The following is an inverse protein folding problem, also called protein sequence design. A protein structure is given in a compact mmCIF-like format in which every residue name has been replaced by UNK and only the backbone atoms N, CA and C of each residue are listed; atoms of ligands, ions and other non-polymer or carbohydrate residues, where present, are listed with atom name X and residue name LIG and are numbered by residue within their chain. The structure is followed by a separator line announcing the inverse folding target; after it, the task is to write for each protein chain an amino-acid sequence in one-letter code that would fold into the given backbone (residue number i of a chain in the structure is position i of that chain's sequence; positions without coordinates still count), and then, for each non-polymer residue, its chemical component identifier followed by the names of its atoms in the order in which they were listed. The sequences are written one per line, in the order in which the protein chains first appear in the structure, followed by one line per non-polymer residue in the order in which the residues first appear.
data_IF_073756520207
#
_entry.id   IF_073756520207
#
_cell.length_a   1.000
_cell.length_b   1.000
_cell.length_c   1.000
_cell.angle_alpha   90.00
_cell.angle_beta   90.00
_cell.angle_gamma   90.00
#
_symmetry.space_group_name_H-M   'P 1'
#
loop_
_entity.id
_entity.type
_entity.pdbx_description
1 polymer ?
#
# COMPACT_ATOMS: atom_id res chain seq x y z
N UNK A 1 46.56 -56.49 10.35
CA UNK A 1 46.47 -55.36 9.46
C UNK A 1 44.84 -55.58 8.39
N UNK A 2 44.39 -54.25 9.03
CA UNK A 2 42.92 -53.98 8.41
C UNK A 2 42.70 -52.11 8.05
N UNK A 3 41.95 -52.53 6.80
CA UNK A 3 41.90 -51.14 6.09
C UNK A 3 40.62 -51.09 6.22
N UNK A 4 40.06 -50.09 6.87
CA UNK A 4 38.68 -49.40 6.91
C UNK A 4 39.02 -48.82 5.63
N UNK A 5 37.94 -48.72 5.03
CA UNK A 5 37.28 -47.47 3.58
C UNK A 5 36.31 -47.02 3.98
N UNK A 6 36.09 -45.59 4.53
CA UNK A 6 35.63 -44.63 4.21
C UNK A 6 34.19 -44.92 3.49
N UNK A 7 33.22 -44.83 3.57
CA UNK A 7 32.19 -44.57 2.50
C UNK A 7 31.73 -43.18 2.28
N UNK A 8 32.14 -42.34 1.28
CA UNK A 8 31.60 -40.82 1.39
C UNK A 8 30.61 -40.94 0.62
N UNK A 9 29.45 -40.91 1.14
CA UNK A 9 27.63 -40.76 0.69
C UNK A 9 27.71 -39.51 0.25
N UNK A 10 27.94 -39.34 -1.12
CA UNK A 10 27.40 -37.73 -1.74
C UNK A 10 26.19 -37.82 -1.89
N UNK A 11 25.94 -36.97 -1.28
CA UNK A 11 24.05 -36.94 -1.60
C UNK A 11 24.69 -35.52 -2.91
N UNK A 12 23.95 -35.70 -3.79
CA UNK A 12 23.03 -35.22 -5.06
C UNK A 12 21.99 -34.24 -4.48
N UNK A 13 22.47 -33.18 -4.34
CA UNK A 13 21.22 -32.23 -3.88
C UNK A 13 20.27 -32.07 -5.44
N UNK A 14 19.82 -32.96 -6.25
CA UNK A 14 18.28 -32.62 -7.63
C UNK A 14 17.70 -31.14 -7.39
N UNK A 15 18.71 -30.28 -7.64
CA UNK A 15 17.33 -28.75 -7.61
C UNK A 15 16.49 -28.92 -8.74
N UNK A 16 15.11 -29.35 -8.15
CA UNK A 16 13.84 -29.91 -8.66
C UNK A 16 13.46 -28.13 -9.47
N UNK A 17 14.05 -27.75 -10.49
CA UNK A 17 13.53 -26.39 -11.35
C UNK A 17 12.39 -26.48 -11.25
N UNK A 18 11.42 -26.11 -9.90
CA UNK A 18 9.93 -25.59 -10.31
C UNK A 18 9.38 -24.83 -11.35
N UNK A 19 8.85 -25.64 -12.53
CA UNK A 19 8.88 -25.07 -13.79
C UNK A 19 7.70 -24.01 -13.10
N UNK A 20 7.83 -22.35 -13.07
CA UNK A 20 7.23 -21.75 -13.04
C UNK A 20 5.61 -21.66 -13.96
N UNK A 21 4.43 -22.10 -12.94
CA UNK A 21 3.14 -22.37 -14.28
C UNK A 21 2.60 -20.97 -15.29
N UNK A 22 2.73 -21.59 -16.07
CA UNK A 22 2.57 -20.77 -17.46
C UNK A 22 1.32 -19.11 -17.24
N UNK A 23 0.43 -19.44 -15.93
CA UNK A 23 -0.62 -18.22 -15.50
C UNK A 23 0.34 -17.24 -14.85
N UNK A 24 1.70 -17.41 -14.21
CA UNK A 24 1.97 -16.55 -14.01
C UNK A 24 2.51 -15.49 -14.95
N UNK A 25 2.80 -15.75 -16.11
CA UNK A 25 3.12 -15.27 -17.12
C UNK A 25 1.61 -14.35 -17.92
N UNK A 26 0.26 -14.56 -17.58
CA UNK A 26 -0.25 -13.70 -18.46
C UNK A 26 -1.21 -12.62 -17.53
N UNK A 27 -1.03 -12.62 -16.14
CA UNK A 27 -0.52 -10.89 -15.24
C UNK A 27 0.72 -9.84 -15.54
N UNK A 28 1.40 -10.41 -16.33
CA UNK A 28 2.95 -9.54 -16.17
C UNK A 28 2.51 -9.36 -17.67
N UNK A 29 1.63 -10.17 -18.74
CA UNK A 29 1.34 -9.24 -20.13
C UNK A 29 0.24 -8.32 -20.10
N UNK A 30 -0.40 -8.32 -18.93
CA UNK A 30 -1.35 -7.01 -19.09
C UNK A 30 -0.09 -6.00 -18.58
N UNK A 31 0.67 -5.94 -17.89
CA UNK A 31 1.31 -4.43 -18.20
C UNK A 31 2.54 -3.98 -18.75
N UNK A 32 2.32 -4.75 -20.03
CA UNK A 32 3.33 -4.68 -21.02
C UNK A 32 2.47 -4.62 -22.52
N UNK A 33 1.42 -3.69 -22.58
CA UNK A 33 1.15 -3.20 -24.30
C UNK A 33 1.88 -2.19 -24.02
N UNK A 34 3.08 -2.12 -24.01
CA UNK A 34 4.33 -1.42 -24.52
C UNK A 34 5.39 -1.96 -24.74
N UNK A 35 5.96 -2.25 -25.81
CA UNK A 35 7.20 -3.31 -26.00
C UNK A 35 8.13 -3.04 -25.04
N UNK A 36 7.97 -4.26 -24.14
CA UNK A 36 9.26 -4.40 -22.86
C UNK A 36 9.96 -5.48 -23.40
N UNK A 37 11.12 -4.52 -23.31
CA UNK A 37 12.50 -5.32 -23.61
C UNK A 37 12.62 -6.74 -23.22
N UNK A 38 13.07 -7.91 -23.59
CA UNK A 38 13.32 -9.20 -22.61
C UNK A 38 14.36 -9.06 -21.76
N UNK A 39 14.97 -7.72 -21.17
CA UNK A 39 16.46 -7.35 -20.48
C UNK A 39 15.73 -6.53 -18.98
N UNK A 40 15.93 -7.33 -18.14
CA UNK A 40 15.80 -7.08 -16.43
C UNK A 40 16.52 -5.04 -17.13
N UNK A 41 16.08 -4.46 -16.06
CA UNK A 41 16.79 -3.28 -16.08
C UNK A 41 17.12 -2.37 -16.67
N UNK A 42 16.79 -1.80 -17.33
CA UNK A 42 16.92 -0.30 -17.74
C UNK A 42 17.73 0.23 -18.58
N UNK A 43 18.55 -0.82 -19.46
CA UNK A 43 19.55 -1.06 -20.26
C UNK A 43 19.44 -1.61 -21.53
N UNK A 44 19.95 -1.16 -22.84
CA UNK A 44 19.37 -1.49 -24.18
C UNK A 44 20.77 -2.98 -24.40
N UNK A 45 20.32 -3.90 -25.47
CA UNK A 45 21.22 -4.63 -25.91
C UNK A 45 22.87 -4.20 -26.02
N UNK A 46 23.17 -3.06 -26.67
CA UNK A 46 24.27 -2.40 -26.46
C UNK A 46 24.55 -2.08 -25.36
N UNK A 47 24.53 -2.07 -24.30
CA UNK A 47 24.43 -1.94 -23.06
C UNK A 47 24.06 -0.03 -22.61
N UNK A 48 23.88 0.32 -23.04
CA UNK A 48 23.38 2.01 -22.89
C UNK A 48 22.18 1.79 -21.77
N UNK A 49 22.03 3.54 -21.33
CA UNK A 49 21.11 3.14 -20.11
C UNK A 49 19.68 3.62 -20.73
N UNK A 50 18.60 2.65 -20.89
CA UNK A 50 17.45 3.26 -21.31
C UNK A 50 17.24 4.44 -20.58
N UNK A 51 16.05 5.52 -21.33
CA UNK A 51 15.82 6.53 -20.50
C UNK A 51 14.67 5.50 -19.34
N UNK A 52 14.55 6.17 -18.23
CA UNK A 52 13.83 5.65 -17.27
C UNK A 52 12.71 6.33 -17.51
N UNK A 53 11.26 5.83 -18.12
CA UNK A 53 10.40 6.32 -18.40
C UNK A 53 9.75 7.55 -17.07
N UNK A 54 9.25 8.57 -17.02
CA UNK A 54 8.89 9.31 -15.89
C UNK A 54 7.96 8.98 -15.17
N UNK A 55 8.10 8.51 -13.89
CA UNK A 55 6.88 7.98 -12.75
C UNK A 55 5.81 8.86 -12.95
N UNK A 56 4.23 8.40 -13.18
CA UNK A 56 3.49 9.65 -13.82
C UNK A 56 2.72 10.46 -12.38
N UNK A 57 3.05 9.69 -11.50
CA UNK A 57 2.72 10.11 -10.14
C UNK A 57 3.68 9.74 -8.89
N UNK A 58 4.03 10.39 -8.30
CA UNK A 58 4.87 10.01 -6.93
C UNK A 58 4.09 8.98 -6.37
N UNK A 59 3.28 8.91 -6.62
CA UNK A 59 2.13 7.68 -5.57
C UNK A 59 1.44 7.12 -6.45
N UNK A 60 1.65 5.69 -6.62
CA UNK A 60 0.43 4.72 -7.19
C UNK A 60 -0.85 5.20 -6.42
N UNK A 61 -1.39 4.48 -6.88
CA UNK A 61 -3.23 4.71 -6.81
C UNK A 61 -3.32 3.80 -5.39
N UNK A 62 -3.77 4.07 -4.31
CA UNK A 62 -3.81 3.67 -3.19
C UNK A 62 -5.11 2.45 -2.85
N UNK A 63 -4.37 1.48 -2.74
CA UNK A 63 -5.68 0.40 -2.11
C UNK A 63 -5.17 -0.05 -1.14
N UNK A 64 -6.10 -0.19 -0.07
CA UNK A 64 -6.28 -1.33 1.04
C UNK A 64 -6.91 -2.41 0.65
N UNK A 65 -6.35 -3.97 0.77
CA UNK A 65 -7.00 -4.92 0.43
C UNK A 65 -6.64 -5.95 1.49
N UNK A 66 -7.75 -6.28 2.10
CA UNK A 66 -7.62 -7.26 2.89
C UNK A 66 -8.34 -8.84 2.55
N UNK A 67 -7.71 -9.62 3.12
CA UNK A 67 -8.10 -11.15 2.51
C UNK A 67 -8.75 -12.04 3.72
N UNK A 68 -9.81 -12.56 3.77
CA UNK A 68 -10.23 -13.00 5.36
C UNK A 68 -10.47 -14.42 4.73
N UNK A 69 -9.25 -15.16 5.08
CA UNK A 69 -9.70 -17.00 4.68
C UNK A 69 -10.74 -17.18 5.53
N UNK A 70 -11.96 -18.13 4.15
CA UNK A 70 -12.78 -18.83 5.21
C UNK A 70 -12.61 -20.52 5.53
N UNK A 71 -13.79 -20.87 5.69
CA UNK A 71 -13.67 -22.53 6.12
C UNK A 71 -12.41 -22.66 5.54
N UNK A 72 -11.65 -24.31 6.41
CA UNK A 72 -10.98 -24.94 5.91
C UNK A 72 -11.42 -25.60 4.76
N UNK A 73 -10.60 -26.19 3.59
CA UNK A 73 -10.88 -26.56 2.55
C UNK A 73 -12.10 -26.65 1.77
N UNK A 74 -12.77 -24.80 1.76
CA UNK A 74 -13.38 -24.19 0.95
C UNK A 74 -13.02 -23.38 -0.13
N UNK A 75 -11.76 -23.35 -0.32
CA UNK A 75 -11.29 -23.32 -0.98
C UNK A 75 -11.59 -21.12 -1.39
N UNK A 76 -12.40 -21.13 -0.14
CA UNK A 76 -12.84 -19.18 -0.61
C UNK A 76 -12.13 -18.64 0.30
N UNK A 77 -12.05 -17.09 0.47
CA UNK A 77 -11.86 -16.32 0.88
C UNK A 77 -12.11 -15.21 0.49
N UNK A 78 -12.80 -14.21 1.67
CA UNK A 78 -13.68 -12.78 1.74
C UNK A 78 -12.72 -11.87 1.05
N UNK A 79 -12.76 -10.56 0.55
CA UNK A 79 -12.10 -9.94 0.20
C UNK A 79 -12.87 -8.35 0.62
N UNK A 80 -12.09 -7.50 1.02
CA UNK A 80 -12.47 -5.99 1.52
C UNK A 80 -11.25 -5.61 0.81
N UNK A 81 -11.87 -4.83 -0.61
CA UNK A 81 -10.61 -3.68 -1.26
C UNK A 81 -11.08 -2.26 -0.92
N UNK A 82 -10.56 -1.05 -0.71
CA UNK A 82 -10.73 0.06 -0.66
C UNK A 82 -10.35 0.58 -1.84
N UNK A 83 -9.87 0.52 -3.16
CA UNK A 83 -9.65 1.49 -4.67
C UNK A 83 -10.02 2.43 -4.36
N UNK A 84 -9.13 3.37 -4.82
CA UNK A 84 -9.27 5.12 -5.50
C UNK A 84 -9.37 5.40 -6.97
N UNK A 85 -10.02 6.15 -7.07
CA UNK A 85 -10.02 6.43 -8.82
C UNK A 85 -9.27 8.24 -8.38
N UNK A 86 -8.39 8.20 -9.64
CA UNK A 86 -7.96 9.95 -9.75
C UNK A 86 -7.97 10.57 -10.69
N UNK A 87 -8.93 9.96 -11.77
CA UNK A 87 -9.10 10.42 -12.94
C UNK A 87 -10.45 11.49 -12.40
N UNK A 88 -9.52 12.99 -12.35
CA UNK A 88 -10.98 13.86 -12.45
C UNK A 88 -12.40 13.54 -13.55
N UNK A 89 -13.34 13.85 -13.21
CA UNK A 89 -14.12 13.38 -13.78
C UNK A 89 -15.15 11.95 -13.76
N UNK A 90 -14.18 11.16 -13.58
CA UNK A 90 -14.30 9.65 -13.79
C UNK A 90 -15.85 9.95 -12.83
N UNK A 91 -16.92 8.92 -13.63
CA UNK A 91 -18.47 8.26 -12.99
C UNK A 91 -18.20 6.78 -12.10
N UNK A 92 -17.01 6.44 -12.69
CA UNK A 92 -17.15 4.61 -12.35
C UNK A 92 -15.81 4.30 -12.04
N UNK A 93 -15.38 3.51 -11.05
CA UNK A 93 -14.78 2.73 -10.57
C UNK A 93 -14.72 1.42 -11.18
N UNK A 94 -13.90 0.92 -11.65
CA UNK A 94 -13.50 -0.52 -12.61
C UNK A 94 -12.35 -1.11 -11.77
N UNK A 95 -13.15 -2.48 -11.19
CA UNK A 95 -12.02 -3.48 -10.82
C UNK A 95 -12.38 -4.94 -11.48
N UNK A 96 -10.92 -5.03 -12.08
CA UNK A 96 -10.89 -6.50 -12.68
C UNK A 96 -10.80 -7.28 -11.87
N UNK A 97 -11.72 -8.87 -11.90
CA UNK A 97 -11.41 -10.19 -11.52
C UNK A 97 -10.28 -10.62 -11.85
N UNK A 98 -9.50 -11.09 -11.44
CA UNK A 98 -8.42 -11.98 -11.50
C UNK A 98 -8.73 -13.20 -12.26
N UNK A 99 -8.62 -13.29 -13.09
CA UNK A 99 -8.66 -15.16 -14.61
C UNK A 99 -8.40 -16.21 -13.68
N UNK A 100 -9.54 -16.93 -13.28
CA UNK A 100 -9.63 -18.59 -12.61
C UNK A 100 -10.06 -18.36 -11.36
N UNK A 101 -10.18 -16.88 -10.99
CA UNK A 101 -11.04 -16.93 -9.79
C UNK A 101 -12.65 -16.93 -10.02
N UNK A 102 -13.61 -17.43 -9.26
CA UNK A 102 -14.44 -17.25 -9.27
C UNK A 102 -15.24 -16.40 -8.50
N UNK A 103 -16.13 -15.20 -8.72
CA UNK A 103 -16.22 -14.29 -7.80
C UNK A 103 -17.78 -14.24 -7.67
N UNK A 104 -18.17 -14.34 -6.28
CA UNK A 104 -19.56 -14.10 -5.58
C UNK A 104 -19.86 -12.96 -4.59
N UNK A 105 -20.67 -12.94 -4.15
CA UNK A 105 -21.29 -12.35 -2.66
C UNK A 105 -20.68 -10.73 -3.15
N UNK A 106 -20.68 -10.04 -4.41
CA UNK A 106 -20.30 -8.83 -4.45
C UNK A 106 -20.90 -7.44 -3.87
N UNK A 107 -20.15 -7.02 -2.97
CA UNK A 107 -21.35 -5.69 -2.33
C UNK A 107 -20.77 -4.58 -2.82
N UNK A 108 -20.79 -3.28 -3.06
CA UNK A 108 -20.53 -2.30 -3.22
C UNK A 108 -20.77 -0.83 -2.32
N UNK A 109 -19.80 -0.15 -1.48
CA UNK A 109 -20.52 0.71 -0.86
C UNK A 109 -19.76 2.17 -0.69
N UNK A 110 -20.41 3.28 -0.87
CA UNK A 110 -19.74 4.98 -0.87
C UNK A 110 -19.21 4.83 0.79
N UNK A 111 -17.75 4.83 0.81
CA UNK A 111 -16.56 4.59 2.01
C UNK A 111 -17.20 5.80 2.76
N UNK A 112 -17.69 6.86 2.33
CA UNK A 112 -18.05 8.50 3.23
C UNK A 112 -19.21 8.05 4.10
N UNK A 113 -20.27 7.53 3.83
CA UNK A 113 -21.71 7.57 3.97
C UNK A 113 -22.02 6.14 3.79
N UNK A 114 -21.31 4.85 3.99
CA UNK A 114 -21.41 3.64 4.51
C UNK A 114 -22.99 2.65 3.44
N UNK A 115 -23.60 3.72 2.14
CA UNK A 115 -24.20 3.40 1.53
C UNK A 115 -24.16 2.63 0.77
N UNK A 116 -25.06 1.59 0.35
CA UNK A 116 -24.63 0.58 -1.28
C UNK A 116 -24.63 1.57 -2.33
N UNK A 117 -23.96 1.16 -3.22
CA UNK A 117 -23.62 1.90 -4.68
C UNK A 117 -24.47 1.02 -5.67
N UNK A 118 -24.53 1.85 -6.95
CA UNK A 118 -24.88 0.57 -8.11
C UNK A 118 -23.72 0.34 -8.42
N UNK A 119 -23.66 -0.76 -9.10
CA UNK A 119 -22.93 -1.61 -9.59
C UNK A 119 -23.16 -2.52 -10.82
N UNK A 120 -23.11 -3.67 -11.57
CA UNK A 120 -22.32 -4.22 -12.32
C UNK A 120 -21.15 -5.27 -12.47
N UNK A 121 -21.23 -6.99 -12.32
CA UNK A 121 -20.73 -7.45 -12.46
C UNK A 121 -20.77 -8.42 -13.57
N UNK A 122 -19.70 -7.97 -14.52
CA UNK A 122 -20.00 -8.65 -15.79
C UNK A 122 -18.83 -8.72 -17.02
N UNK A 123 -18.71 -9.97 -17.66
CA UNK A 123 -17.39 -10.94 -18.30
C UNK A 123 -17.07 -9.30 -19.09
N UNK A 124 -15.81 -9.26 -19.24
CA UNK A 124 -14.96 -7.79 -20.11
C UNK A 124 -14.60 -8.67 -21.20
N UNK A 125 -14.47 -7.98 -22.46
CA UNK A 125 -14.60 -8.72 -23.94
C UNK A 125 -14.65 -10.01 -24.20
N UNK A 126 -14.13 -11.25 -24.63
CA UNK A 126 -14.26 -12.12 -25.28
C UNK A 126 -13.45 -13.50 -24.32
N UNK A 127 -13.18 -12.74 -23.40
CA UNK A 127 -12.36 -13.75 -22.43
C UNK A 127 -13.54 -14.43 -21.15
N UNK A 128 -13.89 -15.35 -21.49
CA UNK A 128 -15.17 -15.92 -20.03
C UNK A 128 -14.58 -15.70 -18.73
N UNK A 129 -12.96 -15.90 -18.58
CA UNK A 129 -12.85 -15.59 -17.09
C UNK A 129 -12.30 -13.82 -16.75
N UNK A 130 -12.31 -13.16 -17.94
CA UNK A 130 -12.18 -11.55 -17.39
C UNK A 130 -13.39 -10.82 -17.19
N UNK A 131 -13.73 -10.95 -15.90
CA UNK A 131 -14.95 -10.09 -15.45
C UNK A 131 -14.08 -9.14 -14.38
N UNK A 132 -15.04 -7.95 -14.53
CA UNK A 132 -15.01 -6.90 -13.82
C UNK A 132 -16.27 -6.24 -13.35
N UNK A 133 -15.90 -5.44 -11.78
CA UNK A 133 -16.80 -5.07 -11.31
C UNK A 133 -16.99 -3.29 -11.84
N UNK A 134 -18.12 -2.93 -12.37
CA UNK A 134 -18.42 -1.64 -12.32
C UNK A 134 -19.17 -1.24 -11.56
N UNK A 135 -18.31 0.25 -10.67
CA UNK A 135 -19.07 0.54 -9.33
C UNK A 135 -19.43 1.76 -9.95
N UNK A 136 -20.11 2.78 -9.91
CA UNK A 136 -20.83 4.09 -10.13
C UNK A 136 -20.37 4.53 -8.68
N UNK A 137 -19.75 5.94 -9.13
CA UNK A 137 -18.71 6.62 -8.26
C UNK A 137 -20.40 7.61 -7.17
N UNK A 138 -20.19 7.96 -6.06
CA UNK A 138 -21.17 8.76 -5.35
C UNK A 138 -21.57 9.98 -6.18
N UNK A 139 -20.40 10.57 -6.70
CA UNK A 139 -20.24 11.75 -7.73
C UNK A 139 -19.05 11.51 -8.74
N UNK A 140 -19.03 12.38 -9.78
CA UNK A 140 -17.95 12.49 -10.64
C UNK A 140 -16.66 12.61 -9.96
N UNK A 141 -15.08 12.52 -10.11
CA UNK A 141 -14.44 12.70 -9.14
C UNK A 141 -13.93 14.16 -9.34
N UNK A 142 -13.95 14.89 -7.77
CA UNK A 142 -13.56 16.31 -8.32
C UNK A 142 -12.69 17.08 -8.70
N UNK A 143 -11.90 18.14 -9.04
CA UNK A 143 -10.62 18.34 -9.30
C UNK A 143 -10.00 18.54 -8.25
N UNK A 144 -9.09 18.55 -7.83
CA UNK A 144 -8.47 18.04 -6.37
C UNK A 144 -8.37 17.03 -5.86
N UNK A 145 -9.59 16.37 -6.10
CA UNK A 145 -10.36 15.61 -4.73
C UNK A 145 -10.05 13.70 -5.80
N UNK A 146 -10.57 12.60 -5.03
CA UNK A 146 -10.47 11.71 -5.01
C UNK A 146 -11.92 10.61 -5.09
N UNK A 147 -11.79 9.64 -6.14
CA UNK A 147 -13.34 8.81 -5.87
C UNK A 147 -13.34 7.67 -5.13
N UNK A 148 -13.56 7.23 -4.15
CA UNK A 148 -13.24 6.24 -3.18
C UNK A 148 -14.74 4.81 -3.65
N UNK A 149 -13.96 4.09 -3.31
CA UNK A 149 -15.55 2.64 -2.82
C UNK A 149 -15.11 1.44 -2.33
N UNK A 150 -15.73 1.08 -1.54
CA UNK A 150 -15.44 0.06 -0.89
C UNK A 150 -16.23 -1.08 -1.51
N UNK A 151 -15.62 -2.30 -1.47
CA UNK A 151 -16.02 -2.93 -2.15
C UNK A 151 -16.03 -4.69 -1.52
N UNK A 152 -16.37 -4.96 -1.06
CA UNK A 152 -16.52 -6.51 -0.55
C UNK A 152 -16.91 -7.81 -1.51
N UNK A 153 -16.01 -8.96 -2.07
CA UNK A 153 -16.64 -10.02 -2.38
C UNK A 153 -15.91 -11.02 -2.51
N UNK A 154 -16.60 -12.53 -2.33
CA UNK A 154 -15.72 -14.10 -2.19
C UNK A 154 -14.94 -14.74 -3.68
N UNK A 155 -14.04 -14.92 -3.40
CA UNK A 155 -13.45 -15.58 -4.32
C UNK A 155 -13.39 -16.97 -4.19
N UNK A 156 -13.64 -17.99 -4.88
CA UNK A 156 -13.39 -19.66 -4.47
C UNK A 156 -12.00 -19.61 -5.40
N UNK A 157 -10.97 -19.79 -5.18
CA UNK A 157 -9.64 -19.94 -6.21
C UNK A 157 -8.69 -20.89 -5.60
N UNK A 158 -9.28 -22.80 -5.83
CA UNK A 158 -8.27 -23.38 -5.29
C UNK A 158 -6.95 -23.75 -5.97
N UNK A 159 -6.00 -23.04 -6.67
CA UNK A 159 -4.90 -22.59 -6.64
C UNK A 159 -4.28 -21.31 -5.76
N UNK A 160 -5.17 -20.54 -5.37
CA UNK A 160 -4.43 -19.55 -4.09
C UNK A 160 -4.65 -20.25 -2.52
N UNK A 161 -5.70 -20.74 -2.24
CA UNK A 161 -5.71 -21.47 -1.12
C UNK A 161 -5.80 -23.63 -1.10
N UNK A 162 -4.90 -23.69 -0.06
CA UNK A 162 -4.43 -25.43 -0.66
C UNK A 162 -5.06 -25.83 1.11
N UNK A 163 -5.42 -26.96 1.13
CA UNK A 163 -5.13 -27.59 2.34
C UNK A 163 -4.06 -29.02 2.13
N UNK A 164 -3.55 -29.28 3.16
CA UNK A 164 -2.34 -29.96 2.96
C UNK A 164 -2.57 -30.64 4.82
N UNK A 165 -2.98 -31.77 4.39
CA UNK A 165 -3.71 -31.97 5.97
C UNK A 165 -4.11 -31.32 6.90
N UNK A 166 -3.70 -30.86 8.26
CA UNK A 166 -4.21 -30.00 8.60
C UNK A 166 -3.41 -28.51 8.80
N UNK A 167 -2.68 -28.09 7.31
CA UNK A 167 -1.76 -26.74 6.88
C UNK A 167 -2.78 -26.21 5.95
N UNK A 168 -2.41 -24.90 6.74
CA UNK A 168 -3.07 -24.18 5.24
C UNK A 168 -1.47 -23.39 4.03
N UNK A 169 -2.00 -23.24 2.97
CA UNK A 169 -0.97 -22.87 1.99
C UNK A 169 -1.61 -21.82 1.49
N UNK A 170 -1.20 -20.83 1.51
CA UNK A 170 -2.38 -19.14 1.00
C UNK A 170 -1.12 -18.75 -0.46
N UNK A 171 -0.90 -18.91 -1.27
CA UNK A 171 -0.16 -18.62 -2.36
C UNK A 171 -1.07 -16.91 -3.38
N UNK A 172 -0.51 -16.10 -3.37
CA UNK A 172 -1.27 -15.33 -4.14
C UNK A 172 -0.12 -14.33 -4.89
N UNK A 173 0.12 -13.66 -5.52
CA UNK A 173 0.60 -12.19 -6.34
C UNK A 173 0.04 -11.05 -5.94
N UNK A 174 0.59 -10.31 -5.61
CA UNK A 174 -0.21 -9.22 -4.79
C UNK A 174 0.08 -8.23 -5.28
N UNK A 175 -0.35 -6.72 -6.18
CA UNK A 175 0.00 -5.66 -6.51
C UNK A 175 -0.53 -4.22 -5.56
N UNK A 176 -1.36 -4.38 -4.28
CA UNK A 176 -1.68 -3.96 -3.45
C UNK A 176 -0.63 -3.03 -2.78
N UNK A 177 -0.47 -1.99 -2.36
CA UNK A 177 0.64 -1.47 -1.33
C UNK A 177 -0.13 -1.77 0.10
N UNK A 178 -1.14 -2.08 0.44
CA UNK A 178 -1.07 -1.89 1.71
C UNK A 178 -2.14 -3.46 1.46
N UNK A 179 -1.64 -4.40 2.28
CA UNK A 179 -2.27 -5.75 2.53
C UNK A 179 -2.52 -6.37 3.99
N UNK A 180 -3.39 -6.72 3.64
CA UNK A 180 -4.30 -7.64 4.84
C UNK A 180 -4.63 -9.38 4.69
N UNK A 181 -3.92 -10.33 5.48
CA UNK A 181 -4.37 -11.58 5.58
C UNK A 181 -5.18 -11.99 6.71
N UNK A 182 -6.17 -12.30 6.83
CA UNK A 182 -6.52 -12.79 8.25
C UNK A 182 -6.57 -14.36 7.74
N UNK A 183 -6.28 -15.29 8.89
CA UNK A 183 -6.56 -16.48 8.99
C UNK A 183 -8.09 -17.38 9.68
N UNK A 184 -8.10 -18.12 8.93
CA UNK A 184 -9.53 -18.86 9.47
C UNK A 184 -9.51 -18.85 11.13
N UNK A 185 -10.50 -19.44 11.77
CA UNK A 185 -10.27 -19.67 12.97
C UNK A 185 -9.74 -20.89 13.67
N UNK A 186 -8.90 -20.99 14.75
CA UNK A 186 -8.53 -21.77 14.99
C UNK A 186 -7.24 -22.44 14.25
N UNK A 187 -6.37 -21.55 13.73
CA UNK A 187 -5.39 -21.49 12.75
C UNK A 187 -3.97 -21.15 13.64
N UNK A 188 -2.63 -21.49 13.53
CA UNK A 188 -2.00 -20.71 13.85
C UNK A 188 -0.77 -20.10 12.76
N UNK A 189 -0.41 -19.40 12.61
CA UNK A 189 0.56 -18.52 11.91
C UNK A 189 2.20 -19.44 11.99
N UNK A 190 2.49 -19.80 11.02
CA UNK A 190 3.85 -20.64 10.69
C UNK A 190 4.81 -20.09 9.82
N UNK A 191 5.09 -19.47 8.65
CA UNK A 191 5.92 -18.31 8.24
C UNK A 191 5.00 -17.87 7.20
N UNK A 192 5.86 -16.77 6.27
CA UNK A 192 5.42 -15.97 5.45
C UNK A 192 7.34 -15.42 4.44
N UNK A 193 6.73 -15.84 3.61
CA UNK A 193 8.04 -15.08 2.44
C UNK A 193 7.99 -13.67 2.43
N UNK A 194 7.26 -12.84 3.40
CA UNK A 194 7.04 -11.53 3.56
C UNK A 194 6.84 -10.78 5.23
N UNK A 195 7.78 -9.70 5.20
CA UNK A 195 7.74 -9.15 6.40
C UNK A 195 6.63 -8.97 6.84
N UNK A 196 5.75 -8.84 8.00
CA UNK A 196 4.20 -8.73 8.41
C UNK A 196 4.14 -8.18 9.99
N UNK A 197 3.36 -7.40 10.36
CA UNK A 197 2.92 -7.64 11.42
C UNK A 197 2.25 -8.41 11.60
N UNK A 198 2.05 -9.02 12.81
CA UNK A 198 1.18 -10.34 13.01
C UNK A 198 0.29 -9.46 14.22
N UNK A 199 -0.94 -9.50 14.39
CA UNK A 199 -2.18 -9.12 15.19
C UNK A 199 -3.35 -10.58 15.34
N UNK A 200 -3.90 -10.20 16.45
CA UNK A 200 -4.71 -10.76 17.17
C UNK A 200 -6.40 -9.91 16.72
N UNK A 201 -7.26 -10.48 16.34
CA UNK A 201 -8.50 -10.13 15.82
C UNK A 201 -9.60 -10.15 17.08
N UNK A 202 -10.46 -9.52 17.50
CA UNK A 202 -11.22 -8.91 18.79
C UNK A 202 -12.09 -10.83 18.46
N UNK A 203 -12.17 -11.40 17.38
CA UNK A 203 -12.49 -12.68 17.53
C UNK A 203 -11.83 -13.88 17.65
N UNK A 204 -10.39 -13.83 18.07
CA UNK A 204 -9.27 -14.48 18.03
C UNK A 204 -8.86 -15.17 16.92
N UNK A 205 -8.94 -14.54 15.70
CA UNK A 205 -8.42 -15.05 14.50
C UNK A 205 -6.98 -13.60 14.56
N UNK A 206 -6.11 -14.52 13.33
CA UNK A 206 -4.79 -13.81 13.49
C UNK A 206 -4.94 -13.51 12.16
N UNK A 207 -4.20 -11.89 12.39
CA UNK A 207 -4.14 -11.13 10.78
C UNK A 207 -2.31 -10.73 10.95
N UNK A 208 -1.98 -10.96 9.54
CA UNK A 208 -1.03 -10.81 9.02
C UNK A 208 -1.27 -9.36 7.79
N UNK A 209 -0.22 -8.35 8.28
CA UNK A 209 -0.49 -6.91 7.92
C UNK A 209 0.73 -6.81 7.43
N UNK A 210 0.90 -6.15 6.12
CA UNK A 210 2.01 -5.85 5.06
C UNK A 210 2.30 -4.82 3.82
N UNK A 211 2.85 -4.15 3.70
CA UNK A 211 3.12 -3.53 2.61
C UNK A 211 4.26 -3.90 1.68
N UNK A 212 3.90 -3.58 0.42
CA UNK A 212 4.56 -3.83 -0.95
C UNK A 212 4.75 -2.41 -1.22
N UNK A 213 6.12 -2.24 -1.21
CA UNK A 213 6.73 -0.97 -1.89
C UNK A 213 6.71 -0.75 -3.26
N UNK A 214 7.04 -1.78 -3.41
CA UNK A 214 7.44 -1.62 -5.06
C UNK A 214 6.21 -1.29 -6.18
N UNK A 215 5.19 -1.36 -5.53
CA UNK A 215 4.06 -1.71 -6.46
C UNK A 215 3.95 -2.29 -7.81
N UNK A 216 4.43 -3.41 -7.18
CA UNK A 216 4.79 -4.54 -8.71
C UNK A 216 3.88 -5.58 -8.11
N UNK A 217 3.62 -6.47 -8.91
CA UNK A 217 2.74 -8.07 -8.66
C UNK A 217 3.95 -9.12 -7.89
N UNK A 218 3.69 -8.86 -6.44
CA UNK A 218 4.97 -10.13 -5.83
C UNK A 218 4.16 -11.03 -5.11
N UNK A 219 4.90 -12.32 -5.72
CA UNK A 219 4.03 -13.62 -5.11
C UNK A 219 4.25 -13.42 -3.20
N UNK A 220 2.91 -13.74 -2.51
CA UNK A 220 2.99 -13.80 -1.45
C UNK A 220 2.81 -15.16 -1.13
N UNK A 221 2.89 -15.79 -0.19
CA UNK A 221 2.91 -17.21 0.41
C UNK A 221 3.00 -17.29 1.77
N UNK A 222 1.49 -17.81 2.21
CA UNK A 222 1.42 -17.86 3.96
C UNK A 222 1.36 -19.74 4.73
N UNK A 223 1.91 -19.74 5.33
CA UNK A 223 1.66 -21.25 5.84
C UNK A 223 0.91 -20.85 7.28
N UNK A 224 -0.10 -21.63 7.41
CA UNK A 224 -0.78 -21.69 8.77
C UNK A 224 -1.32 -23.68 8.97
N UNK A 225 -1.29 -23.84 10.29
CA UNK A 225 -1.39 -24.94 10.87
C UNK A 225 -2.76 -24.84 11.81
N UNK A 226 -3.65 -25.63 12.07
CA UNK A 226 -4.44 -26.29 12.75
C UNK A 226 -4.19 -25.84 14.02
N UNK A 227 -4.70 -25.49 15.17
CA UNK A 227 -4.45 -25.70 16.59
C UNK A 227 -5.75 -25.46 17.03
N UNK A 228 -5.30 -25.85 18.96
CA UNK A 228 -6.33 -25.79 19.85
C UNK A 228 -5.65 -24.96 20.61
N UNK A 229 -4.87 -23.88 20.62
CA UNK A 229 -4.22 -22.97 21.35
C UNK A 229 -5.41 -22.19 20.93
N UNK A 230 -5.88 -20.92 22.02
CA UNK A 230 -6.57 -19.81 21.50
C UNK A 230 -5.97 -18.82 21.81
N UNK A 231 -5.46 -17.69 20.69
CA UNK A 231 -5.15 -16.60 20.91
C UNK A 231 -5.72 -14.96 21.23
N UNK A 232 -5.26 -14.79 22.63
CA UNK A 232 -6.22 -13.34 22.94
C UNK A 232 -5.44 -12.13 22.33
N UNK A 233 -6.82 -11.52 22.16
CA UNK A 233 -6.15 -10.09 21.33
C UNK A 233 -4.79 -9.50 22.07
N UNK A 234 -4.20 -9.14 21.07
CA UNK A 234 -2.90 -8.38 20.95
C UNK A 234 -3.13 -7.06 20.99
N UNK A 235 -2.81 -5.91 21.62
CA UNK A 235 -3.70 -4.58 21.79
C UNK A 235 -2.85 -4.05 21.03
N UNK A 236 -1.73 -4.20 19.64
CA UNK A 236 -1.39 -3.38 18.96
C UNK A 236 -2.16 -3.18 17.75
N UNK A 237 -2.90 -1.91 17.23
CA UNK A 237 -3.21 -1.66 16.00
C UNK A 237 -2.77 -1.57 14.69
N UNK A 238 -3.22 -2.01 14.24
CA UNK A 238 -2.88 -2.75 12.90
C UNK A 238 -2.11 -1.04 11.78
N UNK A 239 -1.15 -1.57 11.31
CA UNK A 239 -0.44 -0.20 10.99
C UNK A 239 -0.46 0.45 9.72
N UNK A 240 -1.29 -0.87 9.06
CA UNK A 240 -1.43 -1.04 7.59
C UNK A 240 -2.83 -0.64 7.31
N UNK A 241 -3.81 -0.29 8.55
CA UNK A 241 -4.98 -0.33 8.02
C UNK A 241 -5.36 1.30 8.24
N UNK A 242 -5.14 2.75 9.16
CA UNK A 242 -5.25 3.50 9.30
C UNK A 242 -3.62 3.74 8.05
N UNK A 243 -3.88 4.83 6.72
CA UNK A 243 -2.82 5.70 6.14
C UNK A 243 -2.65 7.25 5.93
N UNK A 244 -1.48 7.33 6.91
CA UNK A 244 -1.10 8.52 6.64
C UNK A 244 0.01 8.44 5.52
N UNK A 245 -0.46 9.58 4.45
CA UNK A 245 1.19 9.10 3.37
C UNK A 245 1.52 11.21 3.20
N UNK A 246 2.56 11.17 3.12
CA UNK A 246 3.23 12.39 3.28
C UNK A 246 4.04 12.75 2.41
N UNK A 247 4.22 13.63 1.43
CA UNK A 247 4.96 14.23 0.68
C UNK A 247 5.61 15.65 1.13
N UNK A 248 6.62 15.14 1.55
CA UNK A 248 8.10 16.37 1.57
C UNK A 248 8.46 17.13 0.23
N UNK A 249 8.21 18.06 -0.25
CA UNK A 249 8.70 18.76 -1.08
C UNK A 249 9.46 19.97 -1.26
N UNK A 250 10.80 19.27 -1.57
CA UNK A 250 12.09 20.27 -0.68
C UNK A 250 12.15 21.10 -1.36
N UNK A 251 12.02 22.58 -1.39
CA UNK A 251 12.38 24.07 -1.96
C UNK A 251 14.06 23.86 -2.00
N UNK A 252 14.37 24.87 -2.64
CA UNK A 252 16.02 24.88 -2.50
C UNK A 252 16.76 25.12 -1.44
N UNK A 253 17.37 24.33 -0.57
CA UNK A 253 17.86 24.31 0.61
C UNK A 253 17.97 25.47 2.02
N UNK A 254 18.66 26.49 0.83
CA UNK A 254 19.01 28.23 1.50
C UNK A 254 17.58 28.94 1.49
N UNK A 255 16.41 28.33 1.45
CA UNK A 255 15.11 28.99 1.57
C UNK A 255 14.63 28.18 3.36
N UNK A 256 15.21 26.81 3.43
CA UNK A 256 14.69 25.98 4.70
C UNK A 256 13.26 26.02 4.40
N UNK A 257 12.62 25.63 3.21
CA UNK A 257 11.13 25.43 2.87
C UNK A 257 10.78 24.16 2.33
N UNK A 258 9.89 23.63 3.03
CA UNK A 258 9.09 22.41 2.84
C UNK A 258 7.84 22.57 2.58
N UNK A 259 7.58 22.32 0.90
CA UNK A 259 5.87 22.12 1.13
C UNK A 259 5.22 20.53 1.15
N UNK A 260 4.69 20.60 2.07
CA UNK A 260 3.99 19.16 2.41
C UNK A 260 2.54 19.18 1.96
N UNK A 261 2.67 17.88 1.22
CA UNK A 261 1.23 17.21 0.80
C UNK A 261 0.86 16.38 1.56
N UNK A 262 -0.11 15.77 2.67
CA UNK A 262 -0.55 14.73 3.23
C UNK A 262 -1.87 13.99 2.64
N UNK A 263 -2.05 12.81 2.63
CA UNK A 263 -3.66 12.08 2.30
C UNK A 263 -3.53 11.66 3.99
N UNK A 264 -4.74 11.53 4.88
CA UNK A 264 -5.42 10.75 5.74
C UNK A 264 -6.46 10.54 6.00
N UNK A 265 -6.61 9.08 6.19
CA UNK A 265 -7.39 8.48 6.44
C UNK A 265 -7.94 7.99 7.99
N UNK A 266 -9.75 8.54 8.26
CA UNK A 266 -9.24 8.26 9.68
C UNK A 266 -11.46 7.94 9.46
N UNK A 267 -10.95 6.55 10.47
CA UNK A 267 -12.07 5.33 10.07
C UNK A 267 -12.51 5.41 12.21
N UNK A 268 -12.28 6.30 12.97
CA UNK A 268 -12.54 6.47 14.19
C UNK A 268 -13.91 7.09 14.24
N UNK A 269 -14.78 6.13 14.85
CA UNK A 269 -16.38 6.54 14.97
C UNK A 269 -16.38 8.11 15.56
N UNK A 270 -17.54 8.77 15.12
CA UNK A 270 -17.29 10.23 15.44
C UNK A 270 -17.82 10.84 14.51
N UNK A 271 -18.48 12.48 14.45
CA UNK A 271 -18.51 13.22 13.81
C UNK A 271 -17.54 14.29 13.58
N UNK A 272 -15.77 14.08 14.33
CA UNK A 272 -14.49 14.82 13.94
C UNK A 272 -13.68 13.78 13.66
N UNK A 273 -13.12 14.33 12.43
CA UNK A 273 -11.91 13.91 12.26
C UNK A 273 -10.49 14.51 13.04
N UNK A 274 -9.58 13.76 13.48
CA UNK A 274 -8.70 14.24 14.94
C UNK A 274 -7.32 14.21 13.56
N UNK A 275 -6.46 15.70 13.56
CA UNK A 275 -5.17 15.20 13.11
C UNK A 275 -4.29 15.40 13.95
N UNK A 276 -3.86 14.22 14.48
CA UNK A 276 -2.88 14.47 15.40
C UNK A 276 -1.61 14.48 15.35
N UNK A 277 -1.55 15.62 15.01
CA UNK A 277 0.01 16.57 14.94
C UNK A 277 0.18 17.72 15.40
N UNK A 278 0.86 18.43 16.74
CA UNK A 278 0.65 19.54 16.62
C UNK A 278 2.11 20.54 15.46
N UNK A 279 2.22 19.89 14.39
CA UNK A 279 3.02 20.25 12.98
C UNK A 279 1.99 20.76 12.37
N UNK A 280 1.37 20.78 11.92
CA UNK A 280 -0.16 21.49 11.49
C UNK A 280 -0.07 22.70 11.77
N UNK A 281 -0.18 22.98 12.92
CA UNK A 281 -0.64 24.27 13.76
C UNK A 281 0.61 25.40 13.29
N UNK A 282 2.25 24.76 12.88
CA UNK A 282 2.90 25.39 12.29
C UNK A 282 3.41 25.88 10.63
N UNK A 283 2.29 25.17 10.33
CA UNK A 283 2.10 25.24 8.60
C UNK A 283 1.58 26.64 8.08
N UNK A 284 2.22 27.05 7.39
CA UNK A 284 1.69 28.21 6.61
C UNK A 284 0.67 27.72 5.73
N UNK A 285 0.04 28.69 4.86
CA UNK A 285 -1.23 28.28 3.89
C UNK A 285 -1.30 27.25 4.20
N UNK A 286 -2.06 26.84 5.90
CA UNK A 286 -2.58 25.51 5.59
C UNK A 286 -3.70 25.28 4.88
N UNK A 287 -4.16 23.98 4.18
CA UNK A 287 -5.42 23.93 3.20
C UNK A 287 -5.91 22.42 3.78
N UNK A 288 -6.83 22.33 4.43
CA UNK A 288 -7.53 20.89 4.87
C UNK A 288 -8.60 20.60 4.30
N UNK A 289 -9.01 20.07 3.06
CA UNK A 289 -10.16 19.49 2.24
C UNK A 289 -10.67 17.98 2.63
N UNK A 290 -11.76 17.72 2.66
CA UNK A 290 -12.33 16.46 2.10
C UNK A 290 -11.99 16.28 0.56
N UNK A 291 -11.51 15.10 0.40
CA UNK A 291 -10.58 14.58 -0.77
C UNK A 291 -11.90 13.58 -1.52
N UNK A 292 -12.45 13.32 -0.88
CA UNK A 292 -14.09 12.81 -1.60
C UNK A 292 -14.79 13.38 -2.82
N UNK A 293 -14.85 14.79 -1.70
CA UNK A 293 -16.02 15.87 -1.86
C UNK A 293 -15.24 17.34 -2.40
N UNK A 294 -13.83 17.24 -2.48
CA UNK A 294 -13.19 18.50 -2.59
C UNK A 294 -13.57 19.87 -1.86
N UNK A 295 -14.15 19.48 -0.88
CA UNK A 295 -14.70 20.81 -0.13
C UNK A 295 -13.72 21.02 1.00
N UNK A 296 -13.22 22.13 1.15
CA UNK A 296 -12.42 23.15 2.19
C UNK A 296 -12.91 22.63 4.01
N UNK A 297 -12.31 22.38 4.21
CA UNK A 297 -12.70 21.98 6.04
C UNK A 297 -12.21 23.39 6.62
N UNK A 298 -12.96 23.90 7.91
CA UNK A 298 -12.36 24.74 8.67
C UNK A 298 -11.44 23.86 9.79
N UNK A 299 -10.69 23.51 10.24
CA UNK A 299 -9.70 23.17 11.10
C UNK A 299 -9.75 24.21 12.47
N UNK A 300 -10.04 23.61 13.59
CA UNK A 300 -10.26 23.89 14.85
C UNK A 300 -8.95 23.08 15.78
N UNK A 301 -8.54 24.07 16.66
CA UNK A 301 -7.66 23.36 17.55
C UNK A 301 -8.30 23.08 18.44
N UNK A 302 -7.92 21.85 19.08
CA UNK A 302 -8.85 20.37 20.28
C UNK A 302 -7.68 20.21 21.07
N UNK A 303 -7.70 20.99 22.07
CA UNK A 303 -6.67 20.41 23.04
C UNK A 303 -4.77 21.00 22.16
N UNK A 304 -4.40 19.76 22.27
CA UNK A 304 -3.15 19.44 21.50
C UNK A 304 -3.04 18.75 20.01
N UNK A 305 -4.30 18.59 19.34
CA UNK A 305 -4.69 18.35 18.49
C UNK A 305 -5.21 19.35 17.38
N UNK A 306 -5.53 19.01 16.16
CA UNK A 306 -5.92 19.92 15.19
C UNK A 306 -7.27 18.66 14.74
N UNK A 307 -8.88 19.40 14.98
CA UNK A 307 -10.11 18.25 14.39
C UNK A 307 -10.62 19.43 13.42
N UNK A 308 -11.48 18.43 12.74
CA UNK A 308 -11.99 18.92 11.72
C UNK A 308 -13.68 18.18 11.95
N UNK A 309 -14.46 18.51 11.51
CA UNK A 309 -15.87 18.50 11.61
C UNK A 309 -16.31 17.66 10.37
N UNK A 310 -16.74 16.23 10.44
CA UNK A 310 -17.03 15.57 9.15
C UNK A 310 -18.77 15.86 9.11
N UNK A 311 -18.75 16.51 7.40
CA UNK A 311 -19.93 16.30 7.37
C UNK A 311 -20.93 15.29 7.36
N UNK A 312 -20.34 13.99 7.46
CA UNK A 312 -21.10 12.61 7.48
C UNK A 312 -20.28 12.12 8.54
N UNK A 313 -20.93 11.96 10.27
CA UNK A 313 -20.37 10.82 10.84
C UNK A 313 -19.79 9.78 10.64
N UNK A 314 -18.85 9.19 11.38
CA UNK A 314 -18.54 7.67 10.79
C UNK A 314 -19.37 6.78 12.29
N UNK A 315 -20.20 6.11 11.70
CA UNK A 315 -21.03 5.20 12.48
C UNK A 315 -20.83 3.64 12.76
N UNK A 316 -19.88 2.84 11.72
CA UNK A 316 -19.73 1.71 11.29
C UNK A 316 -18.36 1.43 10.32
N UNK A 317 -18.17 0.17 10.18
CA UNK A 317 -16.72 -0.05 9.61
C UNK A 317 -16.61 0.15 8.03
N UNK A 318 -17.76 0.15 7.27
CA UNK A 318 -17.96 0.89 6.06
C UNK A 318 -17.11 2.00 5.83
N UNK A 319 -17.35 2.86 6.90
CA UNK A 319 -17.22 4.41 6.65
C UNK A 319 -15.57 4.73 7.51
N UNK A 320 -15.43 6.06 6.41
CA UNK A 320 -14.31 6.38 6.86
C UNK A 320 -14.03 7.56 5.84
N UNK A 321 -13.31 8.93 6.77
CA UNK A 321 -12.97 9.89 6.42
C UNK A 321 -11.82 10.10 5.85
N UNK A 322 -11.62 10.79 4.19
CA UNK A 322 -10.50 11.12 3.68
C UNK A 322 -9.61 12.71 3.32
N UNK A 323 -9.06 12.68 4.16
CA UNK A 323 -8.48 13.80 4.31
C UNK A 323 -7.36 14.53 3.72
N UNK A 324 -6.87 15.80 3.15
CA UNK A 324 -6.29 16.46 2.15
C UNK A 324 -5.65 17.42 2.84
N UNK A 325 -4.26 17.26 3.05
CA UNK A 325 -3.56 18.21 4.04
C UNK A 325 -2.59 19.01 3.14
N UNK A 326 -2.41 20.45 2.84
CA UNK A 326 -1.58 21.07 2.41
C UNK A 326 -0.84 22.20 3.08
N UNK A 327 0.73 22.38 2.82
CA UNK A 327 0.70 23.73 3.49
C UNK A 327 2.21 24.06 3.18
N UNK A 328 3.01 25.27 3.60
CA UNK A 328 4.72 25.59 3.79
C UNK A 328 5.30 25.19 5.24
N UNK A 329 5.97 24.34 4.93
CA UNK A 329 7.23 24.53 6.72
C UNK A 329 8.28 25.56 6.52
N UNK A 330 8.75 26.03 7.40
CA UNK A 330 9.70 26.28 7.62
C UNK A 330 10.70 25.47 8.82
N UNK A 331 12.04 24.91 8.02
CA UNK A 331 12.59 23.62 9.07
C UNK A 331 13.97 23.17 9.13
N UNK A 332 14.32 24.00 10.30
CA UNK A 332 15.90 24.44 10.57
C UNK A 332 16.30 22.71 10.47
N UNK A 333 15.31 21.59 10.12
CA UNK A 333 16.54 20.37 10.17
C UNK A 333 16.52 20.63 8.32
N UNK A 334 16.39 21.46 7.67
CA UNK A 334 16.32 21.00 6.90
C UNK A 334 17.30 22.73 5.58
N UNK A 335 18.30 22.25 5.63
CA UNK A 335 19.36 22.99 5.18
C UNK A 335 20.40 22.48 4.04
N UNK A 336 21.27 24.15 3.56
CA UNK A 336 22.55 23.90 3.26
C UNK A 336 23.57 23.39 3.88
N UNK A 337 24.53 22.91 3.94
CA UNK A 337 25.60 22.31 4.67
C UNK A 337 26.86 22.14 4.10
N UNK A 338 27.96 22.87 3.75
CA UNK A 338 29.24 23.05 3.11
C UNK A 338 28.63 22.65 1.53
N UNK A 339 28.22 22.71 0.97
CA UNK A 339 27.25 22.77 0.14
C UNK A 339 26.68 21.56 -0.69
N UNK A 340 26.54 20.60 0.53
CA UNK A 340 25.66 19.66 0.29
C UNK A 340 24.01 20.49 1.16
N UNK A 341 23.05 19.13 0.73
CA UNK A 341 21.49 19.14 1.06
C UNK A 341 21.69 18.36 2.24
N UNK A 342 20.94 18.92 3.85
CA UNK A 342 20.96 18.01 4.58
C UNK A 342 19.32 18.43 5.01
N UNK A 343 18.45 17.12 4.97
CA UNK A 343 17.20 16.81 6.03
C UNK A 343 17.43 16.23 6.60
N UNK A 344 17.26 16.43 7.80
CA UNK A 344 17.05 15.66 8.96
C UNK A 344 15.93 15.86 10.30
N UNK A 345 14.78 14.87 10.17
CA UNK A 345 13.45 15.15 10.34
C UNK A 345 13.24 13.93 11.37
N UNK A 346 12.19 13.93 12.08
CA UNK A 346 11.38 12.95 12.86
C UNK A 346 10.09 12.88 11.70
N UNK A 347 9.70 12.00 11.16
CA UNK A 347 8.81 11.40 10.11
C UNK A 347 7.59 10.71 11.03
N UNK A 348 6.43 10.80 10.97
CA UNK A 348 4.95 10.61 11.13
C UNK A 348 4.21 9.67 10.30
N UNK A 349 3.51 9.03 10.44
CA UNK A 349 2.46 7.82 9.36
C UNK A 349 3.53 7.23 9.00
N UNK A 350 2.46 6.18 8.31
CA UNK A 350 3.17 4.96 7.89
C UNK A 350 3.86 5.17 6.48
N UNK A 351 3.45 6.15 5.90
CA UNK A 351 4.22 6.46 4.12
C UNK A 351 5.03 7.76 4.28
N UNK A 352 6.02 7.96 3.70
CA UNK A 352 6.48 9.14 3.98
C UNK A 352 7.23 9.43 2.39
N UNK A 353 7.47 10.36 1.48
CA UNK A 353 8.11 10.54 0.28
C UNK A 353 9.03 11.71 0.51
N UNK A 354 10.15 11.69 0.33
CA UNK A 354 10.98 13.25 0.51
C UNK A 354 11.41 13.41 -1.27
N UNK A 355 10.85 14.37 -1.60
CA UNK A 355 11.41 14.89 -3.09
C UNK A 355 12.14 16.20 -3.05
N UNK A 356 13.51 15.57 -3.54
CA UNK A 356 14.61 16.78 -3.45
C UNK A 356 14.64 18.09 -5.04
N UNK A 357 14.79 19.01 -4.48
CA UNK A 357 15.47 20.27 -5.24
C UNK A 357 15.40 19.57 -6.78
N UNK A 358 15.17 19.89 -7.76
CA UNK A 358 15.74 19.96 -8.95
C UNK A 358 17.13 19.89 -9.12
N UNK A 359 17.62 19.29 -9.61
CA UNK A 359 19.65 19.24 -9.85
C UNK A 359 20.06 18.55 -8.63
N UNK A 360 19.43 17.91 -7.66
CA UNK A 360 20.21 16.89 -6.44
C UNK A 360 20.30 15.52 -6.64
N UNK A 361 20.92 14.94 -6.13
CA UNK A 361 20.84 13.85 -5.92
C UNK A 361 21.33 13.16 -4.48
N UNK A 362 20.74 11.76 -4.33
CA UNK A 362 21.12 11.35 -3.22
C UNK A 362 22.28 11.20 -2.52
N UNK A 363 23.17 11.42 -1.90
CA UNK A 363 24.30 10.93 -1.15
C UNK A 363 24.13 10.13 0.03
N UNK A 364 23.12 9.96 0.87
CA UNK A 364 23.18 9.15 1.91
C UNK A 364 21.69 9.39 2.25
N UNK A 365 20.88 8.14 3.13
CA UNK A 365 19.50 8.06 3.52
C UNK A 365 19.90 7.07 4.87
N UNK A 366 19.62 7.51 5.75
CA UNK A 366 19.79 7.24 6.93
C UNK A 366 18.70 5.60 7.36
N UNK A 367 17.67 5.05 6.33
CA UNK A 367 16.78 4.91 6.31
C UNK A 367 16.40 3.74 4.84
N UNK A 368 15.98 2.74 5.10
CA UNK A 368 15.91 1.95 3.87
C UNK A 368 14.54 2.01 2.84
N UNK A 369 14.31 2.59 1.78
CA UNK A 369 13.56 3.04 1.11
C UNK A 369 13.60 2.99 -0.55
N UNK A 370 12.11 3.45 -0.61
CA UNK A 370 12.85 3.39 -2.29
C UNK A 370 13.03 4.40 -3.41
N UNK A 371 13.97 4.46 -3.80
CA UNK A 371 14.65 5.86 -4.85
C UNK A 371 14.81 5.82 -6.07
N UNK A 372 13.58 6.67 -6.53
CA UNK A 372 13.28 6.87 -7.83
C UNK A 372 13.88 8.61 -8.34
N UNK A 373 13.03 8.69 -9.63
CA UNK A 373 13.16 9.85 -10.15
C UNK A 373 11.41 10.32 -10.44
N UNK A 374 11.12 11.40 -9.88
CA UNK A 374 9.88 12.05 -10.33
C UNK A 374 9.76 13.67 -11.15
N UNK A 375 9.32 13.46 -12.23
CA UNK A 375 9.27 14.78 -13.11
C UNK A 375 11.08 15.39 -13.02
N UNK A 376 11.91 14.50 -13.72
CA UNK A 376 13.33 14.61 -12.83
C UNK A 376 13.98 14.75 -11.98
N UNK A 377 13.33 15.25 -10.74
CA UNK A 377 13.32 15.60 -9.43
C UNK A 377 14.03 13.74 -8.84
N UNK A 378 14.81 13.84 -7.97
CA UNK A 378 15.54 12.87 -6.99
C UNK A 378 13.94 12.28 -6.16
N UNK A 379 13.71 11.59 -5.81
CA UNK A 379 12.24 11.06 -4.67
C UNK A 379 12.98 9.99 -3.79
N UNK A 380 12.80 9.89 -2.47
CA UNK A 380 12.48 8.37 -1.69
C UNK A 380 11.75 8.35 -1.23
N UNK A 381 11.20 7.13 -1.03
CA UNK A 381 9.93 6.86 -0.66
C UNK A 381 9.89 5.68 0.79
N UNK A 382 9.63 6.31 1.74
CA UNK A 382 9.95 5.89 3.23
C UNK A 382 8.60 4.24 3.89
N UNK A 383 8.76 3.25 3.79
CA UNK A 383 7.63 3.16 5.18
C UNK A 383 7.70 3.33 6.68
N UNK A 384 7.37 3.42 7.17
CA UNK A 384 7.31 3.88 8.98
C UNK A 384 6.83 2.47 9.70
N UNK A 385 7.95 1.67 10.43
CA UNK A 385 7.09 0.34 10.73
C UNK A 385 7.10 0.93 12.15
N UNK A 386 7.49 1.79 12.36
CA UNK A 386 7.71 2.15 13.76
C UNK A 386 6.50 2.08 14.48
N UNK A 387 5.94 1.59 15.26
CA UNK A 387 4.74 1.31 16.17
C UNK A 387 3.89 2.87 17.19
N UNK A 388 5.57 3.24 17.18
CA UNK A 388 5.54 5.27 18.23
C UNK A 388 5.84 6.36 17.21
N UNK A 389 5.60 5.73 15.82
CA UNK A 389 5.57 6.93 14.69
C UNK A 389 6.76 7.95 15.03
N UNK A 390 8.33 7.43 15.86
CA UNK A 390 9.68 8.30 16.08
C UNK A 390 10.47 7.77 15.02
N UNK A 391 9.97 8.02 13.45
CA UNK A 391 11.17 7.46 12.67
C UNK A 391 12.15 9.13 12.09
N UNK A 392 13.20 8.77 12.29
CA UNK A 392 14.02 9.90 12.25
C UNK A 392 14.92 9.49 11.10
N UNK A 393 14.79 10.39 10.37
CA UNK A 393 15.25 10.86 8.81
C UNK A 393 16.14 11.62 8.57
N UNK A 394 17.66 11.14 8.45
CA UNK A 394 18.67 11.92 7.64
C UNK A 394 19.00 11.88 6.15
N UNK A 395 18.86 12.62 5.74
CA UNK A 395 19.10 12.41 4.32
C UNK A 395 20.12 13.66 3.97
N UNK A 396 21.20 13.40 3.34
CA UNK A 396 22.55 13.79 2.46
C UNK A 396 22.26 13.78 0.89
N UNK A 397 22.05 14.95 0.53
CA UNK A 397 21.89 15.08 -1.06
C UNK A 397 23.08 16.44 -1.65
N UNK A 398 23.45 16.34 -2.79
CA UNK A 398 24.78 16.85 -3.22
C UNK A 398 24.32 17.15 -5.12
N UNK A 399 24.86 18.00 -5.43
CA UNK A 399 24.41 18.90 -6.28
C UNK A 399 24.92 17.80 -7.71
N UNK A 400 24.42 17.04 -8.45
CA UNK A 400 24.63 16.78 -9.69
C UNK A 400 25.76 17.14 -10.25
N UNK A 401 26.46 16.06 -11.00
CA UNK A 401 27.37 16.64 -11.90
C UNK A 401 26.60 17.00 -13.35
N UNK A 402 27.38 18.31 -13.93
CA UNK A 402 26.69 18.67 -14.74
C UNK A 402 27.03 17.63 -15.83
#
# INVERSE_FOLDING_TARGET
MNRSGTLILGIALALAAAAIPSWMNAEQRRGQQGGGSPFPGGTNPDGSLRPTPPVGRLFTQDAYTEYAILDPGSEQFRIRFLPEETRTGAAELVNATRGGSEGSDVEVYDPRTGKPLKFTYRQEGNDPENHAIHATLPIPVPEGGIGRVLIYKTYKDPRTYMMHGDDIVWVRSLSGYRLGVILPKGFAFISSNVAAQLTTQADGRLKLAFANPSGQSNPVTIHARKTAAAFGPLQYADMFFDDIKTLYDLDAPETHTVKLEQTYSDYRKGGKARLDSLAYLQLQDLKVIDLDTAKAFAPVKDGNIMAVALEVPIVDDKQSAHIGITGTLKDAGYKADNGDLVFDRTLHGLRNTVLLPAGWEFAGVSQSGTIGTYQGRAFVALINLNAENNYRVIIHARKAAQ
#
